data_IF_501008088154
#
_entry.id   IF_501008088154
#
_cell.length_a   1.000
_cell.length_b   1.000
_cell.length_c   1.000
_cell.angle_alpha   90.00
_cell.angle_beta   90.00
_cell.angle_gamma   90.00
#
_symmetry.space_group_name_H-M   'P 1'
#
loop_
_entity.id
_entity.type
_entity.pdbx_description
1 polymer ?
#
# COMPACT_ATOMS: atom_id res chain seq x y z
N UNK A 1 -1.72 28.19 12.98
CA UNK A 1 -2.59 29.25 14.16
C UNK A 1 -1.43 29.15 15.02
N UNK A 2 -0.94 30.60 15.45
CA UNK A 2 0.35 30.67 16.48
C UNK A 2 -0.06 30.70 18.34
N UNK A 3 0.45 29.56 18.59
CA UNK A 3 0.11 30.07 20.12
C UNK A 3 0.32 30.62 21.23
N UNK A 4 -0.15 31.45 21.52
CA UNK A 4 -0.79 32.19 22.71
C UNK A 4 0.71 32.68 23.50
N UNK A 5 1.92 32.89 23.87
CA UNK A 5 2.75 33.90 24.31
C UNK A 5 2.51 33.33 25.91
N UNK A 6 3.09 31.92 26.33
CA UNK A 6 2.89 32.02 27.61
C UNK A 6 2.87 30.63 28.38
N UNK A 7 2.20 29.92 27.58
CA UNK A 7 1.74 28.32 27.99
C UNK A 7 2.09 27.28 27.04
N UNK A 8 2.69 26.33 26.77
CA UNK A 8 2.87 24.95 26.20
C UNK A 8 1.53 24.04 26.52
N UNK A 9 0.56 24.11 25.06
CA UNK A 9 -0.53 23.19 25.38
C UNK A 9 -0.16 21.55 25.95
N UNK A 10 -0.97 21.16 26.89
CA UNK A 10 -0.58 19.67 27.22
C UNK A 10 -1.89 19.18 26.14
N UNK A 11 -1.83 17.60 26.61
CA UNK A 11 -2.43 17.00 25.17
C UNK A 11 -4.08 16.72 25.32
N UNK A 12 -4.23 17.37 26.78
CA UNK A 12 -5.73 17.60 27.18
C UNK A 12 -6.29 18.87 26.48
N UNK A 13 -5.65 20.29 25.81
CA UNK A 13 -5.76 21.28 25.26
C UNK A 13 -5.93 20.98 23.64
N UNK A 14 -5.47 19.95 23.50
CA UNK A 14 -5.65 19.55 22.09
C UNK A 14 -7.50 18.49 21.60
N UNK A 15 -8.10 19.74 21.10
CA UNK A 15 -9.38 18.59 20.17
C UNK A 15 -9.36 17.81 19.14
N UNK A 16 -8.73 16.87 19.15
CA UNK A 16 -7.79 15.46 18.22
C UNK A 16 -9.58 15.04 17.95
N UNK A 17 -10.59 15.72 17.88
CA UNK A 17 -11.84 15.28 17.28
C UNK A 17 -11.94 15.94 16.07
N UNK A 18 -11.48 17.29 16.58
CA UNK A 18 -11.36 18.31 15.63
C UNK A 18 -10.58 18.41 14.06
N UNK A 19 -9.35 17.69 14.77
CA UNK A 19 -8.47 17.54 13.59
C UNK A 19 -9.23 16.30 12.68
N UNK A 20 -9.02 17.13 11.21
CA UNK A 20 -9.42 16.36 9.98
C UNK A 20 -8.48 15.32 9.92
N UNK A 21 -8.69 14.05 10.01
CA UNK A 21 -7.98 12.64 9.62
C UNK A 21 -8.16 12.36 7.97
N UNK A 22 -6.91 12.15 7.09
CA UNK A 22 -7.68 11.74 5.61
C UNK A 22 -7.42 10.42 5.99
N UNK A 23 -7.74 9.65 5.10
CA UNK A 23 -7.38 8.10 4.91
C UNK A 23 -5.63 8.14 4.34
N UNK A 24 -5.28 7.14 5.05
CA UNK A 24 -3.56 7.27 5.10
C UNK A 24 -3.07 5.67 4.27
N UNK A 25 -2.92 5.67 3.31
CA UNK A 25 -2.45 4.29 2.91
C UNK A 25 -0.68 3.97 2.87
N UNK A 26 -0.23 2.97 3.64
CA UNK A 26 1.39 2.98 3.31
C UNK A 26 1.76 1.58 2.29
N UNK A 27 2.75 2.38 1.55
CA UNK A 27 3.49 1.31 0.48
C UNK A 27 5.04 0.53 0.76
N UNK A 28 5.21 -0.24 0.60
CA UNK A 28 6.45 -1.26 1.12
C UNK A 28 6.60 -1.96 0.71
N UNK A 29 7.70 -2.27 0.22
CA UNK A 29 8.46 -3.62 -0.17
C UNK A 29 9.67 -3.39 -1.11
N UNK A 30 10.20 -4.40 -1.64
CA UNK A 30 11.64 -4.46 -2.13
C UNK A 30 11.42 -3.52 -3.47
N UNK A 31 10.66 -4.58 -4.18
CA UNK A 31 10.24 -4.23 -5.46
C UNK A 31 8.50 -3.17 -5.35
N UNK A 32 8.40 -2.32 -6.79
CA UNK A 32 7.14 -2.25 -7.18
C UNK A 32 6.36 -1.24 -6.59
N UNK A 33 6.89 -0.62 -5.36
CA UNK A 33 6.16 0.19 -4.68
C UNK A 33 6.33 1.53 -5.20
N UNK A 34 6.86 2.19 -5.72
CA UNK A 34 7.23 3.59 -6.65
C UNK A 34 5.67 3.48 -7.73
N UNK A 35 5.64 2.28 -8.76
CA UNK A 35 4.36 1.86 -9.18
C UNK A 35 3.47 1.86 -9.01
N UNK A 36 3.06 1.33 -7.92
CA UNK A 36 2.26 1.02 -6.70
C UNK A 36 1.69 2.16 -6.47
N UNK A 37 2.42 2.81 -5.98
CA UNK A 37 2.09 4.42 -5.12
C UNK A 37 1.59 4.97 -5.91
N UNK A 38 2.04 5.28 -7.14
CA UNK A 38 1.32 6.12 -8.74
C UNK A 38 0.36 5.75 -9.13
N UNK A 39 0.46 4.11 -9.36
CA UNK A 39 -0.97 3.72 -9.82
C UNK A 39 -2.27 3.40 -8.56
N UNK A 40 -2.49 3.85 -7.06
CA UNK A 40 -3.07 3.66 -6.63
C UNK A 40 -3.75 5.42 -6.54
N UNK A 41 -2.46 6.31 -6.10
CA UNK A 41 -2.58 7.59 -6.26
C UNK A 41 -3.59 8.31 -7.82
N UNK A 42 -3.32 7.35 -8.84
CA UNK A 42 -4.04 7.53 -9.93
C UNK A 42 -5.34 7.03 -10.32
N UNK A 43 -5.54 5.85 -9.29
CA UNK A 43 -6.75 5.39 -8.80
C UNK A 43 -7.83 6.24 -8.10
N UNK A 44 -6.99 6.94 -7.03
CA UNK A 44 -7.87 7.73 -6.01
C UNK A 44 -8.30 8.95 -6.49
N UNK A 45 -7.41 9.68 -7.72
CA UNK A 45 -7.67 10.68 -8.47
C UNK A 45 -8.99 10.37 -9.23
N UNK A 46 -8.58 9.88 -10.20
CA UNK A 46 -10.00 9.24 -10.98
C UNK A 46 -11.18 8.77 -10.16
N UNK A 47 -11.24 8.62 -8.65
CA UNK A 47 -12.03 8.37 -8.19
C UNK A 47 -12.86 10.11 -7.37
N UNK A 48 -11.71 10.86 -8.11
CA UNK A 48 -12.54 12.56 -7.33
C UNK A 48 -11.78 12.90 -6.32
N UNK A 49 -10.91 12.24 -5.80
CA UNK A 49 -9.78 12.79 -4.38
C UNK A 49 -9.06 13.60 -4.61
N UNK A 50 -8.79 14.32 -3.71
CA UNK A 50 -7.65 15.52 -4.02
C UNK A 50 -6.14 14.53 -3.06
N UNK A 51 -5.38 13.92 -3.89
CA UNK A 51 -4.60 12.67 -3.51
C UNK A 51 -3.17 13.81 -3.36
N UNK A 52 -2.37 13.67 -2.08
CA UNK A 52 -1.30 13.64 -1.49
C UNK A 52 -0.17 12.56 -1.63
N UNK A 53 0.38 12.22 -2.45
CA UNK A 53 1.73 11.16 -2.38
C UNK A 53 2.92 11.56 -2.44
N UNK A 54 3.86 10.71 -1.82
CA UNK A 54 5.10 10.43 -1.84
C UNK A 54 5.97 9.32 -2.24
N UNK A 55 6.66 8.85 -2.87
CA UNK A 55 7.47 8.51 -3.51
C UNK A 55 8.93 8.34 -3.32
N UNK A 56 9.95 7.76 -4.21
CA UNK A 56 11.51 7.61 -4.11
C UNK A 56 12.10 8.44 -5.08
N UNK A 57 10.97 8.92 -6.05
CA UNK A 57 11.14 10.42 -7.20
C UNK A 57 10.46 11.99 -6.89
N UNK A 58 9.06 11.38 -6.25
CA UNK A 58 8.77 12.89 -6.23
C UNK A 58 7.66 12.82 -4.92
N UNK A 59 7.29 14.00 -4.49
CA UNK A 59 6.25 14.70 -3.59
C UNK A 59 5.07 15.30 -4.92
N UNK A 60 4.16 14.71 -4.60
CA UNK A 60 3.21 15.05 -5.66
C UNK A 60 1.72 15.13 -4.59
N UNK A 61 0.43 16.06 -5.58
CA UNK A 61 -0.58 16.66 -4.80
C UNK A 61 -1.39 17.01 -6.34
N UNK A 62 -2.54 15.99 -5.97
CA UNK A 62 -3.51 16.10 -6.87
C UNK A 62 -3.00 16.08 -8.16
N UNK A 63 -2.16 15.39 -8.11
CA UNK A 63 -1.29 15.04 -9.36
C UNK A 63 -0.63 16.06 -10.18
N UNK A 64 -0.29 17.47 -9.53
CA UNK A 64 0.99 18.04 -9.44
C UNK A 64 2.23 17.80 -8.64
N UNK A 65 3.28 17.12 -9.44
CA UNK A 65 4.64 17.70 -8.70
C UNK A 65 5.16 18.62 -8.24
N UNK A 66 5.39 18.66 -6.66
CA UNK A 66 5.58 19.23 -5.52
C UNK A 66 7.02 19.68 -5.71
N UNK A 67 7.73 18.29 -5.37
CA UNK A 67 8.86 18.50 -5.02
C UNK A 67 9.89 16.96 -5.95
N UNK A 68 10.58 17.38 -6.40
CA UNK A 68 11.51 15.56 -6.95
C UNK A 68 12.63 15.35 -5.94
N UNK A 69 12.42 14.21 -6.07
CA UNK A 69 14.01 13.34 -5.17
C UNK A 69 13.36 11.67 -4.16
N UNK A 70 14.68 11.10 -3.72
CA UNK A 70 13.69 10.22 -2.72
C UNK A 70 12.91 10.73 -1.57
N UNK A 71 11.75 10.71 -1.91
CA UNK A 71 10.62 11.25 -0.69
C UNK A 71 10.00 9.63 0.22
N UNK A 72 10.59 8.94 0.06
CA UNK A 72 10.04 7.70 1.17
C UNK A 72 10.23 7.70 2.44
N UNK A 73 10.44 8.98 2.89
CA UNK A 73 11.15 9.14 4.45
C UNK A 73 10.07 9.41 5.46
N UNK A 74 9.87 9.53 6.58
CA UNK A 74 8.57 9.97 7.23
C UNK A 74 8.76 12.04 7.44
N UNK A 75 9.71 12.49 6.69
CA UNK A 75 9.76 13.93 6.57
C UNK A 75 8.45 14.39 5.34
N UNK A 76 8.76 13.41 3.96
CA UNK A 76 7.92 13.92 3.65
C UNK A 76 6.04 13.29 3.69
N UNK A 77 6.39 12.34 4.18
CA UNK A 77 5.09 11.98 5.10
C UNK A 77 4.27 13.07 5.48
N UNK A 78 4.88 13.94 6.53
CA UNK A 78 4.84 14.65 7.61
C UNK A 78 4.48 16.28 6.44
N UNK A 79 5.33 16.14 5.44
CA UNK A 79 4.88 17.24 4.50
C UNK A 79 3.56 17.32 3.79
N UNK A 80 3.41 16.22 3.31
CA UNK A 80 1.70 16.01 2.33
C UNK A 80 0.84 15.70 3.90
N UNK A 81 0.51 14.95 4.62
CA UNK A 81 0.04 14.90 5.99
C UNK A 81 -0.50 16.30 6.65
N UNK A 82 0.42 17.45 6.50
CA UNK A 82 -0.10 18.89 7.28
C UNK A 82 -0.89 19.42 6.11
N UNK A 83 -0.72 19.11 5.01
CA UNK A 83 -1.49 19.83 3.87
C UNK A 83 -3.47 19.90 4.44
N UNK A 84 -4.17 20.74 4.35
CA UNK A 84 -5.42 21.00 4.18
C UNK A 84 -6.47 20.82 2.97
N UNK A 85 -5.60 20.58 1.93
CA UNK A 85 -6.55 20.30 0.53
C UNK A 85 -6.28 18.79 -0.43
N UNK A 86 -5.72 18.06 0.32
CA UNK A 86 -5.62 16.52 0.53
C UNK A 86 -6.96 16.00 1.35
N UNK A 87 -7.37 14.76 0.17
CA UNK A 87 -8.85 13.77 0.80
C UNK A 87 -8.11 12.77 1.49
N UNK A 88 -6.84 11.86 0.61
CA UNK A 88 -6.20 10.94 0.92
C UNK A 88 -4.83 10.90 0.93
N UNK A 89 -4.33 10.02 1.65
CA UNK A 89 -2.60 10.34 1.48
C UNK A 89 -2.18 8.67 1.13
N UNK A 90 -1.02 8.74 0.18
CA UNK A 90 -0.75 7.75 -0.48
C UNK A 90 0.82 7.83 0.38
N UNK A 91 1.13 6.71 0.65
CA UNK A 91 2.87 7.18 1.45
C UNK A 91 3.56 6.26 0.79
N UNK A 92 4.65 6.12 0.15
CA UNK A 92 5.81 5.22 0.15
C UNK A 92 6.58 4.96 0.94
N UNK A 93 6.76 3.68 1.54
CA UNK A 93 7.72 3.57 2.90
C UNK A 93 9.08 3.10 2.83
N UNK A 94 10.06 3.20 2.37
CA UNK A 94 11.19 2.68 2.22
C UNK A 94 12.16 2.28 3.64
N UNK A 95 12.49 0.77 3.82
CA UNK A 95 13.68 0.44 4.64
C UNK A 95 14.42 1.49 5.19
N UNK A 96 15.01 2.11 4.53
CA UNK A 96 16.09 3.09 4.82
C UNK A 96 15.20 4.15 5.74
N UNK A 97 13.64 4.81 5.42
CA UNK A 97 13.35 5.04 5.97
C UNK A 97 12.87 5.01 7.65
N UNK A 98 12.11 3.85 7.34
CA UNK A 98 11.62 3.18 8.47
C UNK A 98 13.07 3.25 9.73
N UNK A 99 14.17 2.33 9.62
CA UNK A 99 15.37 2.51 10.18
C UNK A 99 15.80 3.09 10.81
N UNK A 100 15.92 4.53 10.42
CA UNK A 100 16.35 5.80 10.42
C UNK A 100 15.82 6.61 11.63
N UNK A 101 14.11 6.69 11.38
CA UNK A 101 12.98 7.68 11.65
C UNK A 101 11.92 6.76 12.08
N UNK A 102 11.75 6.14 12.30
CA UNK A 102 10.52 4.83 12.03
C UNK A 102 9.81 5.63 11.18
N UNK A 103 7.82 5.34 10.95
CA UNK A 103 7.07 5.94 10.32
C UNK A 103 6.47 7.38 11.17
N UNK A 104 6.34 8.56 9.79
CA UNK A 104 5.46 9.39 10.25
C UNK A 104 4.10 9.81 10.66
N UNK A 105 3.37 8.19 11.24
CA UNK A 105 2.26 8.17 11.67
C UNK A 105 2.08 7.06 12.70
N UNK A 106 1.02 6.88 13.54
CA UNK A 106 1.27 5.89 14.66
C UNK A 106 0.02 4.47 13.82
N UNK A 107 -0.76 5.43 12.84
CA UNK A 107 -1.37 4.44 12.49
C UNK A 107 -2.23 4.98 10.89
N UNK A 108 -2.66 3.75 10.15
CA UNK A 108 -3.10 4.29 9.21
C UNK A 108 -4.48 2.98 8.51
N UNK A 109 -4.77 3.39 7.60
CA UNK A 109 -6.27 2.90 7.00
C UNK A 109 -5.97 1.30 6.15
N UNK A 110 -4.76 1.29 5.24
CA UNK A 110 -4.10 0.79 4.24
C UNK A 110 -2.68 -0.04 4.65
N UNK A 111 -1.91 -1.01 4.13
CA UNK A 111 -0.75 -1.28 4.20
C UNK A 111 -0.64 -2.12 3.08
N UNK A 112 0.58 -1.60 2.12
CA UNK A 112 0.54 -2.89 1.17
C UNK A 112 2.29 -3.25 1.76
N UNK A 113 2.44 -4.48 1.81
CA UNK A 113 3.81 -5.08 0.91
C UNK A 113 4.00 -5.74 -0.41
N UNK A 114 4.45 -5.31 -1.01
CA UNK A 114 4.60 -5.57 -2.59
C UNK A 114 5.23 -7.26 -2.33
N UNK A 115 6.36 -7.19 -1.82
CA UNK A 115 7.65 -8.50 -1.56
C UNK A 115 8.53 -8.69 -1.11
N UNK A 116 9.53 -9.36 -0.47
CA UNK A 116 10.66 -9.25 0.36
C UNK A 116 11.67 -9.93 0.09
N UNK A 117 12.33 -9.43 -0.86
CA UNK A 117 13.37 -9.90 -1.30
C UNK A 117 15.20 -9.90 -0.81
N UNK A 118 16.08 -10.17 -1.17
CA UNK A 118 17.59 -10.00 -0.73
C UNK A 118 18.10 -8.76 -1.23
N UNK A 119 17.73 -7.79 -1.83
CA UNK A 119 18.38 -6.85 -2.16
C UNK A 119 18.33 -5.44 -1.28
N UNK A 120 20.16 -4.98 -1.34
CA UNK A 120 20.44 -4.57 -0.27
C UNK A 120 20.45 -5.06 1.18
N UNK A 121 20.74 -6.05 1.43
CA UNK A 121 21.22 -7.00 2.26
C UNK A 121 22.72 -6.29 3.00
N UNK A 122 23.23 -6.31 3.93
CA UNK A 122 24.01 -5.48 4.75
C UNK A 122 24.05 -4.24 5.18
N UNK A 123 22.71 -3.48 4.88
CA UNK A 123 22.99 -2.10 4.94
C UNK A 123 22.06 -1.72 6.38
N UNK A 124 22.13 -0.80 7.47
CA UNK A 124 21.62 -0.53 8.62
C UNK A 124 21.51 -1.65 9.10
N UNK A 125 22.48 -2.97 9.28
CA UNK A 125 22.32 -4.17 10.03
C UNK A 125 21.34 -5.11 10.09
N UNK A 126 20.64 -4.91 8.83
CA UNK A 126 19.93 -6.08 8.09
C UNK A 126 20.96 -7.03 6.99
N UNK A 127 21.01 -8.35 7.52
CA UNK A 127 22.06 -8.91 6.98
C UNK A 127 21.39 -10.18 7.00
N UNK A 128 19.92 -10.22 6.88
CA UNK A 128 19.37 -11.38 6.31
C UNK A 128 17.65 -11.18 5.87
N UNK A 129 16.96 -11.76 5.40
CA UNK A 129 15.50 -12.05 4.71
C UNK A 129 14.53 -11.64 6.07
N UNK A 130 14.96 -12.54 7.16
CA UNK A 130 13.91 -12.41 7.97
C UNK A 130 14.28 -10.82 9.35
N UNK A 131 15.47 -10.35 8.93
CA UNK A 131 15.67 -9.21 9.42
C UNK A 131 14.69 -8.20 8.49
N UNK A 132 15.22 -8.24 7.56
CA UNK A 132 14.52 -7.34 6.09
C UNK A 132 12.84 -7.01 6.51
N UNK A 133 12.21 -8.48 6.71
CA UNK A 133 10.80 -8.79 6.77
C UNK A 133 10.38 -7.97 8.10
N UNK A 134 11.03 -8.06 9.04
CA UNK A 134 10.59 -7.34 10.24
C UNK A 134 10.68 -5.93 10.08
N UNK A 135 11.23 -5.52 9.39
CA UNK A 135 11.47 -3.91 9.10
C UNK A 135 9.95 -3.77 8.04
N UNK A 136 9.80 -4.55 7.36
CA UNK A 136 8.55 -4.28 6.10
C UNK A 136 7.70 -4.37 7.00
N UNK A 137 6.90 -5.68 7.91
CA UNK A 137 5.69 -5.56 8.94
C UNK A 137 5.61 -4.32 9.65
N UNK A 138 6.77 -3.71 9.74
CA UNK A 138 6.06 -2.50 10.72
C UNK A 138 4.78 -1.23 9.88
N UNK A 139 5.15 -1.54 8.65
CA UNK A 139 3.94 -1.01 7.65
C UNK A 139 2.83 -1.92 7.81
N UNK A 140 2.82 -3.07 7.97
CA UNK A 140 1.25 -3.61 8.65
C UNK A 140 0.72 -3.58 9.77
N UNK A 141 1.69 -4.02 10.69
CA UNK A 141 1.48 -3.55 12.31
C UNK A 141 0.85 -1.92 12.55
N UNK A 142 1.39 -0.87 11.69
CA UNK A 142 0.46 0.07 11.95
C UNK A 142 -0.86 0.37 11.35
N UNK A 143 -1.58 -0.70 10.83
CA UNK A 143 -2.54 -0.47 10.06
C UNK A 143 -4.06 -0.98 11.22
N UNK A 144 -4.59 0.00 11.15
CA UNK A 144 -5.08 -0.49 12.60
C UNK A 144 -6.26 -1.38 12.91
N UNK A 145 -6.78 -1.99 13.58
CA UNK A 145 -8.12 -3.14 13.58
C UNK A 145 -8.85 -3.39 12.67
N UNK A 146 -10.07 -2.24 12.57
CA UNK A 146 -10.19 -1.96 11.59
C UNK A 146 -10.26 -1.89 10.20
N UNK A 147 -8.92 -1.62 9.59
CA UNK A 147 -7.75 -1.49 8.13
C UNK A 147 -7.86 -2.71 7.79
N UNK A 148 -7.04 -2.54 6.57
CA UNK A 148 -6.56 -4.08 5.94
C UNK A 148 -5.54 -3.93 5.24
N UNK A 149 -4.70 -5.31 4.84
CA UNK A 149 -3.22 -5.14 4.87
C UNK A 149 -3.13 -5.75 3.82
N UNK A 150 -2.60 -5.55 2.72
CA UNK A 150 -2.50 -6.19 1.19
C UNK A 150 -0.92 -7.10 1.05
N UNK A 151 -1.29 -8.37 0.84
CA UNK A 151 0.01 -9.01 0.56
C UNK A 151 0.25 -9.83 -0.66
N UNK A 152 1.25 -10.16 -1.22
CA UNK A 152 1.43 -10.81 -2.38
C UNK A 152 1.74 -12.71 -1.41
N UNK A 153 0.59 -13.49 -2.03
CA UNK A 153 0.46 -14.55 -2.52
C UNK A 153 1.59 -15.75 -2.63
N UNK A 154 2.57 -14.77 -3.59
CA UNK A 154 3.86 -15.37 -4.29
C UNK A 154 4.71 -15.04 -3.02
N UNK A 155 4.58 -14.60 -2.23
CA UNK A 155 6.04 -14.29 -1.29
C UNK A 155 5.35 -15.05 0.17
N UNK A 156 6.26 -16.14 0.54
CA UNK A 156 6.00 -17.15 1.25
C UNK A 156 6.15 -16.66 2.98
N UNK A 157 7.00 -15.32 3.17
CA UNK A 157 7.24 -14.65 3.95
C UNK A 157 6.03 -13.80 4.40
N UNK A 158 5.33 -13.21 3.42
CA UNK A 158 4.00 -12.42 3.36
C UNK A 158 2.62 -12.94 3.64
N UNK A 159 2.76 -14.50 3.33
CA UNK A 159 1.47 -15.58 3.22
C UNK A 159 2.07 -16.11 4.95
N UNK A 160 2.85 -16.12 5.63
CA UNK A 160 3.18 -16.48 7.37
C UNK A 160 3.18 -15.27 7.84
N UNK A 161 3.40 -14.02 7.59
CA UNK A 161 2.52 -12.58 8.23
C UNK A 161 1.41 -12.58 8.49
N UNK A 162 0.87 -13.11 7.84
CA UNK A 162 -0.80 -12.79 7.58
C UNK A 162 -1.06 -13.34 8.71
N UNK A 163 -0.81 -14.71 9.31
CA UNK A 163 -1.41 -15.48 10.39
C UNK A 163 -1.16 -14.51 11.39
N UNK A 164 -0.60 -13.62 11.84
CA UNK A 164 -0.05 -12.74 13.17
C UNK A 164 -0.86 -11.19 13.14
N UNK A 165 -1.68 -11.22 11.35
CA UNK A 165 -2.04 -10.29 11.75
C UNK A 165 -3.61 -9.49 12.53
N UNK A 166 -3.92 -7.98 13.12
CA UNK A 166 -5.25 -8.26 13.41
C UNK A 166 -5.81 -7.75 12.45
N UNK A 167 -5.23 -6.72 11.50
CA UNK A 167 -5.82 -5.95 10.64
C UNK A 167 -6.68 -7.29 9.44
N UNK A 168 -8.02 -7.01 8.42
CA UNK A 168 -8.08 -7.81 7.35
C UNK A 168 -7.18 -8.23 6.36
N UNK A 169 -6.93 -9.07 5.95
CA UNK A 169 -5.95 -9.74 4.79
C UNK A 169 -6.37 -9.74 3.76
N UNK A 170 -6.05 -8.98 2.63
CA UNK A 170 -6.11 -9.26 1.28
C UNK A 170 -4.95 -9.62 0.26
N UNK A 171 -5.01 -10.53 -0.07
CA UNK A 171 -3.70 -11.16 -1.08
C UNK A 171 -4.22 -10.91 -2.63
N UNK A 172 -3.13 -10.90 -3.09
CA UNK A 172 -2.79 -10.30 -4.88
C UNK A 172 -1.37 -11.21 -4.99
N UNK A 173 -2.07 -12.08 -6.38
CA UNK A 173 -1.42 -12.80 -6.74
C UNK A 173 -1.38 -13.08 -8.31
N UNK A 174 -0.77 -12.74 -9.51
CA UNK A 174 -0.55 -13.36 -10.58
C UNK A 174 -0.71 -15.08 -10.89
N UNK A 175 -1.91 -15.20 -11.33
CA UNK A 175 -1.76 -17.05 -11.58
C UNK A 175 -1.78 -17.66 -12.87
N UNK A 176 -1.52 -16.58 -13.92
CA UNK A 176 -0.30 -17.15 -14.87
C UNK A 176 0.67 -17.69 -14.72
N UNK A 177 1.21 -17.27 -13.67
CA UNK A 177 2.44 -18.28 -12.85
C UNK A 177 2.43 -19.31 -12.50
N UNK A 178 3.09 -20.35 -12.96
CA UNK A 178 2.87 -21.66 -12.26
C UNK A 178 3.49 -21.63 -10.64
N UNK A 179 2.22 -21.62 -10.22
CA UNK A 179 2.77 -21.45 -8.47
C UNK A 179 1.62 -21.98 -7.78
N UNK A 180 1.77 -23.54 -7.56
CA UNK A 180 0.95 -24.24 -6.76
C UNK A 180 0.70 -24.09 -5.07
N UNK A 181 1.67 -23.30 -4.59
CA UNK A 181 1.85 -22.58 -3.64
C UNK A 181 0.81 -21.53 -3.17
N UNK A 182 0.82 -20.44 -4.04
CA UNK A 182 0.43 -19.09 -4.15
C UNK A 182 -1.25 -19.82 -4.36
N UNK A 183 -1.21 -20.52 -5.40
CA UNK A 183 -3.02 -21.00 -5.49
C UNK A 183 -3.49 -21.30 -4.50
N UNK A 184 -2.83 -22.42 -3.57
CA UNK A 184 -3.12 -23.20 -2.76
C UNK A 184 -3.40 -22.29 -1.57
N UNK A 185 -2.92 -21.05 -1.39
CA UNK A 185 -3.27 -19.77 -0.23
C UNK A 185 -4.49 -19.55 -0.60
N UNK A 186 -4.45 -18.71 -1.80
CA UNK A 186 -5.37 -18.04 -2.06
C UNK A 186 -6.98 -18.73 -2.45
N UNK A 187 -7.00 -20.09 -2.35
CA UNK A 187 -8.26 -21.19 -2.43
C UNK A 187 -8.44 -21.05 -0.67
N UNK A 188 -7.29 -21.38 -0.38
CA UNK A 188 -7.71 -21.41 1.49
C UNK A 188 -8.41 -20.45 1.94
N UNK A 189 -7.41 -19.14 1.46
CA UNK A 189 -7.79 -17.93 2.16
C UNK A 189 -9.28 -17.41 1.53
N UNK A 190 -9.94 -18.07 0.21
CA UNK A 190 -11.03 -17.40 -0.38
C UNK A 190 -12.08 -18.35 0.52
N UNK A 191 -11.97 -19.93 0.52
CA UNK A 191 -12.51 -20.67 1.26
C UNK A 191 -13.43 -20.25 2.95
N UNK A 192 -12.48 -19.47 3.35
CA UNK A 192 -12.62 -18.66 4.73
C UNK A 192 -13.21 -17.29 4.43
N UNK A 193 -13.72 -16.74 3.66
CA UNK A 193 -14.54 -15.52 2.98
C UNK A 193 -13.57 -14.71 3.04
N UNK A 194 -11.97 -15.09 2.76
CA UNK A 194 -11.07 -13.86 2.38
C UNK A 194 -11.24 -13.62 0.66
N UNK A 195 -10.63 -11.98 0.89
CA UNK A 195 -10.95 -11.53 -0.18
C UNK A 195 -9.48 -11.85 -1.06
N UNK A 196 -9.64 -11.46 -2.53
CA UNK A 196 -8.34 -11.49 -3.40
C UNK A 196 -8.61 -10.68 -4.65
N UNK A 197 -7.51 -10.11 -4.72
CA UNK A 197 -7.07 -9.51 -6.41
C UNK A 197 -6.13 -10.69 -7.22
N UNK A 198 -7.24 -10.96 -8.24
CA UNK A 198 -6.23 -11.77 -8.91
C UNK A 198 -6.04 -11.83 -10.38
N UNK A 199 -4.78 -11.47 -10.84
CA UNK A 199 -4.67 -11.86 -12.52
C UNK A 199 -4.59 -13.01 -13.36
N UNK A 200 -5.85 -13.11 -13.89
CA UNK A 200 -6.06 -14.34 -14.27
C UNK A 200 -7.01 -14.55 -15.79
N UNK A 201 -6.95 -15.20 -16.55
CA UNK A 201 -7.21 -15.23 -18.14
C UNK A 201 -7.03 -13.52 -18.84
N UNK A 202 -6.18 -12.82 -18.50
CA UNK A 202 -5.63 -11.95 -19.32
C UNK A 202 -6.33 -10.66 -18.53
N UNK A 203 -6.86 -10.78 -17.07
CA UNK A 203 -7.63 -9.87 -16.53
C UNK A 203 -7.68 -9.55 -14.87
N UNK A 204 -7.98 -8.45 -14.49
CA UNK A 204 -7.77 -8.35 -13.20
C UNK A 204 -9.34 -8.73 -12.64
N UNK A 205 -9.21 -9.46 -11.69
CA UNK A 205 -10.18 -10.01 -10.67
C UNK A 205 -10.59 -9.87 -9.36
N UNK A 206 -11.06 -9.38 -8.98
CA UNK A 206 -11.57 -9.45 -7.50
C UNK A 206 -12.15 -11.17 -7.17
N UNK A 207 -11.90 -11.77 -6.14
CA UNK A 207 -12.47 -12.94 -5.96
C UNK A 207 -12.82 -12.98 -4.15
N UNK A 208 -13.82 -13.27 -3.78
CA UNK A 208 -14.30 -13.73 -2.55
C UNK A 208 -15.15 -14.57 -2.12
N UNK A 209 -14.92 -15.74 -1.21
CA UNK A 209 -15.30 -17.31 -1.51
C UNK A 209 -15.79 -17.84 -3.25
N UNK A 210 -17.08 -18.16 -3.39
CA UNK A 210 -17.19 -18.23 -4.79
C UNK A 210 -17.21 -17.25 -5.96
N UNK A 211 -17.95 -16.10 -5.29
CA UNK A 211 -17.89 -14.61 -6.12
C UNK A 211 -16.60 -14.89 -7.05
N UNK A 212 -16.48 -14.09 -7.94
CA UNK A 212 -15.66 -13.07 -8.91
C UNK A 212 -16.18 -12.26 -9.41
N UNK A 213 -15.49 -10.95 -9.76
CA UNK A 213 -15.99 -9.86 -10.47
C UNK A 213 -14.50 -9.67 -11.68
N UNK A 214 -14.38 -9.33 -12.43
CA UNK A 214 -13.52 -9.00 -13.67
C UNK A 214 -13.74 -7.41 -13.35
N UNK A 215 -12.31 -6.93 -13.15
CA UNK A 215 -12.62 -5.04 -13.22
C UNK A 215 -11.93 -4.91 -14.46
N UNK A 216 -10.97 -5.43 -15.21
CA UNK A 216 -10.30 -4.64 -16.44
C UNK A 216 -9.58 -5.65 -16.79
N UNK A 217 -9.16 -5.57 -18.18
CA UNK A 217 -8.39 -6.34 -19.58
C UNK A 217 -7.29 -5.85 -19.15
N UNK A 218 -5.73 -6.85 -18.77
CA UNK A 218 -4.55 -6.09 -18.47
C UNK A 218 -4.14 -5.55 -19.90
N UNK A 219 -4.80 -5.78 -21.06
CA UNK A 219 -4.60 -5.25 -22.72
C UNK A 219 -5.03 -3.91 -22.57
N UNK A 220 -6.01 -3.20 -21.54
CA UNK A 220 -6.68 -1.81 -20.47
C UNK A 220 -5.50 -0.90 -20.34
N UNK A 221 -4.49 -1.38 -19.58
CA UNK A 221 -3.63 -1.18 -18.52
C UNK A 221 -2.21 -0.77 -19.62
N UNK A 222 -1.86 -0.03 -20.14
CA UNK A 222 -0.65 0.36 -20.33
C UNK A 222 0.84 -0.20 -20.01
N UNK A 223 1.05 -0.11 -19.02
CA UNK A 223 2.17 -0.59 -18.11
C UNK A 223 2.32 -2.28 -18.05
N UNK A 224 1.33 -3.04 -18.40
CA UNK A 224 1.21 -4.61 -18.47
C UNK A 224 2.05 -4.80 -19.86
N UNK A 225 1.48 -3.68 -20.51
CA UNK A 225 1.92 -4.73 -22.04
C UNK A 225 1.19 -5.79 -22.48
N UNK A 226 -0.15 -5.54 -22.15
CA UNK A 226 -0.70 -6.91 -22.50
C UNK A 226 -0.76 -7.94 -21.31
N UNK A 227 -0.05 -7.64 -20.56
CA UNK A 227 0.13 -9.26 -19.93
C UNK A 227 1.53 -9.18 -20.06
N UNK A 228 2.81 -8.99 -20.65
CA UNK A 228 3.79 -9.42 -21.01
C UNK A 228 4.66 -8.95 -20.10
N UNK A 229 4.70 -7.67 -19.12
CA UNK A 229 5.39 -7.11 -18.14
C UNK A 229 4.96 -8.01 -16.76
N UNK A 230 5.34 -9.13 -16.41
CA UNK A 230 4.53 -10.05 -15.40
C UNK A 230 4.53 -9.04 -13.90
N UNK A 231 5.82 -8.63 -13.58
CA UNK A 231 5.83 -7.81 -12.64
C UNK A 231 5.21 -6.50 -12.77
N UNK A 232 4.59 -6.13 -13.62
CA UNK A 232 3.30 -4.67 -13.81
C UNK A 232 2.36 -5.30 -13.40
N UNK A 233 1.68 -6.88 -13.97
CA UNK A 233 0.67 -7.14 -13.69
C UNK A 233 0.39 -7.04 -12.08
N UNK A 234 1.87 -7.58 -11.39
CA UNK A 234 1.18 -7.70 -9.76
C UNK A 234 1.20 -6.69 -9.28
N UNK A 235 1.81 -5.58 -9.97
CA UNK A 235 1.72 -4.27 -8.83
C UNK A 235 0.41 -3.61 -9.48
N UNK A 236 -0.36 -4.01 -10.99
CA UNK A 236 -1.65 -3.67 -11.13
C UNK A 236 -2.36 -4.22 -10.05
N UNK A 237 -2.47 -5.47 -9.93
CA UNK A 237 -3.64 -6.20 -9.08
C UNK A 237 -3.20 -5.73 -7.80
N UNK A 238 -1.78 -4.90 -6.61
CA UNK A 238 -1.95 -4.85 -5.57
C UNK A 238 -2.10 -3.74 -5.93
N UNK A 239 -2.45 -2.41 -6.33
CA UNK A 239 -2.97 -1.49 -6.83
C UNK A 239 -4.79 -1.41 -6.35
N UNK A 240 -5.03 -2.79 -7.37
CA UNK A 240 -6.47 -2.78 -7.37
C UNK A 240 -6.87 -3.58 -5.93
N UNK A 241 -6.07 -4.47 -4.87
CA UNK A 241 -6.13 -4.60 -3.95
C UNK A 241 -6.44 -3.61 -3.08
N UNK A 242 -5.81 -2.38 -2.71
CA UNK A 242 -5.49 -1.44 -2.29
C UNK A 242 -6.69 -0.66 -2.24
N UNK A 243 -6.96 0.09 -3.59
CA UNK A 243 -7.84 0.63 -3.86
C UNK A 243 -9.40 0.16 -3.27
N UNK A 244 -9.56 -1.04 -3.57
CA UNK A 244 -10.53 -1.64 -2.53
C UNK A 244 -10.44 -1.66 -1.18
N UNK A 245 -9.64 -2.09 -1.04
CA UNK A 245 -9.53 -2.13 1.00
C UNK A 245 -9.65 -0.84 1.42
N UNK A 246 -9.71 0.35 0.66
CA UNK A 246 -10.07 1.90 1.08
C UNK A 246 -11.17 2.41 0.39
N UNK A 247 -12.33 1.25 -0.32
CA UNK A 247 -13.66 1.49 -0.37
C UNK A 247 -13.46 2.62 -2.08
N UNK A 248 -12.48 2.27 -2.88
CA UNK A 248 -12.64 2.58 -4.19
C UNK A 248 -13.24 2.36 -5.02
N UNK A 249 -14.29 2.77 -5.84
CA UNK A 249 -15.40 1.94 -7.23
C UNK A 249 -14.08 1.44 -7.98
N UNK A 250 -14.99 0.37 -8.39
CA UNK A 250 -14.65 -0.13 -9.92
C UNK A 250 -14.29 1.08 -10.81
N UNK A 251 -15.36 1.82 -10.72
CA UNK A 251 -15.28 2.56 -11.70
C UNK A 251 -13.54 3.89 -11.73
N UNK A 252 -13.35 3.87 -11.26
CA UNK A 252 -11.96 4.55 -11.18
C UNK A 252 -10.62 3.90 -11.44
N UNK A 253 -10.91 2.42 -11.50
CA UNK A 253 -9.90 1.11 -11.93
C UNK A 253 -9.81 1.35 -13.36
N UNK A 254 -11.08 1.28 -14.44
CA UNK A 254 -11.24 1.04 -15.71
C UNK A 254 -10.44 2.25 -16.68
#
# INVERSE_FOLDING_TARGET
ACWPRGALPIAADVHWDRLGTVPISLVTGTNGKTTCTRLLARIAREAGMHVGSTSSDEIAVGGAVIDTGDWTGPAAARAVLRRKDIDFAVLETARGGILRRGLAIAECDAALITNVSDDHLGGYGIDDLEAMMRVKAVAAEAVRPSGTVVLNAHDPKLVALAEGLRPRVVFFADLSREDPEARAVIARHRASGGHCVLAEGGRIVVASGDTRRSITELGAVPITFGGAAGYNVENVAAAVAMAGALGIGDEAIV
#
